data_IF_598682386410
#
_entry.id   IF_598682386410
#
_cell.length_a   1.000
_cell.length_b   1.000
_cell.length_c   1.000
_cell.angle_alpha   90.00
_cell.angle_beta   90.00
_cell.angle_gamma   90.00
#
_symmetry.space_group_name_H-M   'P 1'
#
loop_
_entity.id
_entity.type
_entity.pdbx_description
1 polymer ?
#
# COMPACT_ATOMS: atom_id res chain seq x y z
N UNK A 1 13.20 34.26 -28.86
CA UNK A 1 12.24 33.25 -28.93
C UNK A 1 11.24 33.42 -27.37
N UNK A 2 9.87 33.61 -27.51
CA UNK A 2 9.30 33.20 -26.47
C UNK A 2 8.72 31.75 -26.21
N UNK A 3 9.17 31.24 -25.30
CA UNK A 3 8.83 29.54 -25.46
C UNK A 3 7.37 29.86 -25.75
N UNK A 4 6.79 29.01 -26.30
CA UNK A 4 5.58 28.36 -26.50
C UNK A 4 5.59 27.27 -25.31
N UNK A 5 4.89 27.75 -23.98
CA UNK A 5 4.68 27.56 -23.38
C UNK A 5 3.45 25.94 -23.74
N UNK A 6 4.15 24.79 -23.91
CA UNK A 6 3.72 23.61 -24.35
C UNK A 6 1.77 23.39 -24.01
N UNK A 7 1.29 23.27 -24.18
CA UNK A 7 -0.30 23.79 -23.77
C UNK A 7 -0.81 21.95 -23.73
N UNK A 8 0.36 21.06 -23.49
CA UNK A 8 0.01 19.67 -22.93
C UNK A 8 -0.45 19.68 -21.33
N UNK A 9 -1.52 18.99 -21.35
CA UNK A 9 -2.68 18.49 -19.87
C UNK A 9 -2.37 17.30 -19.96
N UNK A 10 -1.67 17.08 -18.42
CA UNK A 10 -1.65 15.80 -18.00
C UNK A 10 -3.03 15.16 -17.80
N UNK A 11 -3.31 14.03 -18.42
CA UNK A 11 -3.98 12.98 -18.70
C UNK A 11 -3.76 11.80 -16.89
N UNK A 12 -5.67 12.04 -16.66
CA UNK A 12 -5.68 11.29 -15.01
C UNK A 12 -6.42 9.97 -15.62
N UNK A 13 -6.18 8.68 -15.29
CA UNK A 13 -6.77 7.64 -15.54
C UNK A 13 -7.26 7.32 -14.26
N UNK A 14 -8.30 7.23 -13.53
CA UNK A 14 -8.40 7.04 -12.43
C UNK A 14 -9.67 5.86 -12.64
N UNK A 15 -9.59 5.32 -11.24
CA UNK A 15 -11.01 4.04 -10.80
C UNK A 15 -10.27 3.39 -9.75
N UNK A 16 -11.18 2.09 -9.67
CA UNK A 16 -10.88 1.29 -8.70
C UNK A 16 -9.90 0.12 -9.31
N UNK A 17 -9.57 -0.54 -8.06
CA UNK A 17 -8.23 -1.97 -8.23
C UNK A 17 -9.07 -2.84 -9.24
N UNK A 18 -8.17 -3.28 -10.17
CA UNK A 18 -8.99 -4.44 -11.11
C UNK A 18 -9.64 -3.67 -12.29
N UNK A 19 -9.63 -2.50 -12.13
CA UNK A 19 -10.29 -1.39 -13.29
C UNK A 19 -9.66 -1.77 -14.68
N UNK A 20 -8.64 -2.35 -15.10
CA UNK A 20 -8.15 -2.17 -16.09
C UNK A 20 -7.56 -1.09 -16.82
N UNK A 21 -7.12 -0.05 -15.58
CA UNK A 21 -6.45 1.05 -16.03
C UNK A 21 -5.35 1.17 -16.48
N UNK A 22 -4.61 0.33 -15.73
CA UNK A 22 -2.89 -0.29 -15.92
C UNK A 22 -2.87 -0.15 -18.19
N UNK A 23 -3.49 -1.29 -18.01
CA UNK A 23 -3.52 -2.00 -20.08
C UNK A 23 -4.33 -0.87 -20.50
N UNK A 24 -5.15 -0.02 -19.99
CA UNK A 24 -5.89 1.22 -20.85
C UNK A 24 -5.26 2.08 -20.74
N UNK A 25 -4.15 2.48 -19.92
CA UNK A 25 -3.07 3.81 -20.03
C UNK A 25 -1.92 3.51 -21.02
N UNK A 26 -1.32 2.18 -20.73
CA UNK A 26 -0.48 1.60 -22.08
C UNK A 26 -0.73 1.43 -23.28
N UNK A 27 -2.22 1.17 -23.62
CA UNK A 27 -2.84 1.41 -24.84
C UNK A 27 -2.85 2.71 -25.61
N UNK A 28 -3.32 4.18 -24.37
CA UNK A 28 -3.48 5.20 -24.47
C UNK A 28 -2.01 5.62 -25.27
N UNK A 29 -1.25 5.46 -24.23
CA UNK A 29 0.58 5.74 -24.30
C UNK A 29 1.31 5.52 -25.57
N UNK A 30 0.96 4.09 -25.59
CA UNK A 30 1.51 3.91 -27.71
C UNK A 30 0.33 4.75 -28.44
N UNK A 31 -0.33 4.98 -28.19
CA UNK A 31 -1.06 5.79 -29.33
C UNK A 31 -0.88 7.51 -29.36
N UNK A 32 -0.58 7.89 -28.17
CA UNK A 32 -0.33 9.45 -27.99
C UNK A 32 0.82 9.84 -27.68
N UNK A 33 1.88 8.95 -28.13
CA UNK A 33 3.46 9.03 -27.46
C UNK A 33 3.54 9.65 -25.96
N UNK A 34 2.96 9.06 -25.21
CA UNK A 34 2.53 9.37 -23.81
C UNK A 34 3.79 8.23 -22.95
N UNK A 35 3.95 9.25 -21.51
CA UNK A 35 4.57 8.26 -20.55
C UNK A 35 4.00 8.27 -18.80
N UNK A 36 4.16 6.90 -18.85
CA UNK A 36 3.08 6.72 -17.43
C UNK A 36 3.94 7.10 -16.19
N UNK A 37 3.33 7.91 -15.34
CA UNK A 37 3.76 7.58 -13.85
C UNK A 37 2.40 7.12 -13.08
N UNK A 38 3.24 6.01 -12.05
CA UNK A 38 1.75 5.54 -11.50
C UNK A 38 1.67 6.40 -10.36
N UNK A 39 0.20 6.27 -10.01
CA UNK A 39 -0.13 7.18 -8.59
C UNK A 39 -0.80 5.91 -7.50
N UNK A 40 0.41 4.85 -7.68
CA UNK A 40 -0.25 3.83 -6.45
C UNK A 40 1.06 3.53 -5.34
N UNK A 41 0.53 3.71 -3.83
CA UNK A 41 1.67 3.76 -2.57
C UNK A 41 2.45 2.42 -2.44
N UNK A 42 2.35 1.58 -3.10
CA UNK A 42 2.74 0.28 -2.89
C UNK A 42 3.53 -0.07 -4.09
N UNK A 43 3.14 0.14 -5.06
CA UNK A 43 4.23 0.11 -6.55
C UNK A 43 5.21 0.72 -6.07
N UNK A 44 5.76 1.70 -5.15
CA UNK A 44 6.71 2.64 -5.59
C UNK A 44 7.87 1.71 -4.60
N UNK A 45 7.70 0.75 -4.03
CA UNK A 45 8.60 -0.19 -2.92
C UNK A 45 9.20 -1.43 -4.28
N UNK A 46 10.28 -1.06 -4.33
CA UNK A 46 11.20 -2.78 -5.07
C UNK A 46 11.02 -4.24 -4.09
N UNK A 47 10.70 -5.43 -5.21
CA UNK A 47 10.38 -6.46 -4.98
C UNK A 47 9.17 -7.03 -4.45
N UNK A 48 8.23 -5.70 -4.20
CA UNK A 48 7.22 -5.92 -4.18
C UNK A 48 6.31 -5.77 -5.30
N UNK A 49 6.29 -6.86 -6.34
CA UNK A 49 5.88 -7.22 -7.47
C UNK A 49 4.28 -7.68 -7.32
N UNK A 50 4.24 -9.09 -7.12
CA UNK A 50 3.10 -9.75 -7.19
C UNK A 50 1.68 -9.36 -6.24
N UNK A 51 1.71 -9.13 -5.22
CA UNK A 51 0.64 -8.50 -3.85
C UNK A 51 0.66 -7.17 -4.40
N UNK A 52 1.35 -5.78 -4.93
CA UNK A 52 1.10 -4.79 -5.63
C UNK A 52 0.94 -5.09 -7.16
N UNK A 53 0.27 -6.01 -7.44
CA UNK A 53 -0.06 -6.35 -9.04
C UNK A 53 0.95 -5.35 -9.91
N UNK A 54 2.12 -5.15 -9.59
CA UNK A 54 2.90 -5.01 -10.83
C UNK A 54 3.02 -5.88 -12.55
N UNK A 55 2.49 -5.27 -13.45
CA UNK A 55 2.24 -5.77 -14.39
C UNK A 55 4.23 -5.74 -15.43
N UNK A 56 4.85 -7.22 -15.45
CA UNK A 56 6.44 -7.27 -15.90
C UNK A 56 5.87 -6.70 -17.38
N UNK A 57 4.67 -6.86 -18.29
CA UNK A 57 4.76 -6.84 -19.45
C UNK A 57 4.37 -5.60 -19.77
N UNK A 58 3.85 -4.34 -18.81
CA UNK A 58 3.91 -3.22 -19.27
C UNK A 58 5.65 -2.48 -18.72
N UNK A 59 6.32 -2.94 -18.35
CA UNK A 59 8.13 -2.88 -17.56
C UNK A 59 8.85 -2.53 -19.09
N UNK A 60 8.25 -3.75 -20.29
CA UNK A 60 9.68 -4.18 -20.59
C UNK A 60 9.56 -2.96 -22.00
N UNK A 61 9.87 -1.70 -21.30
CA UNK A 61 10.43 -0.53 -22.24
C UNK A 61 9.54 0.12 -23.41
N UNK A 62 8.66 -0.50 -23.80
CA UNK A 62 8.22 0.05 -24.88
C UNK A 62 7.49 1.62 -24.61
N UNK A 63 7.02 1.70 -23.34
CA UNK A 63 6.44 2.80 -22.93
C UNK A 63 7.61 3.08 -21.38
N UNK A 64 7.85 4.50 -21.66
CA UNK A 64 8.54 5.26 -20.37
C UNK A 64 7.32 5.25 -19.17
N UNK A 65 7.72 4.44 -17.71
CA UNK A 65 7.09 4.66 -16.52
C UNK A 65 8.01 4.71 -15.86
N UNK A 66 7.13 5.68 -14.76
CA UNK A 66 8.05 6.28 -13.81
C UNK A 66 7.10 6.00 -12.41
N UNK A 67 7.44 6.31 -11.09
CA UNK A 67 6.99 6.05 -10.28
C UNK A 67 6.93 4.57 -9.49
N UNK A 68 7.83 3.74 -10.36
CA UNK A 68 7.70 2.31 -9.88
C UNK A 68 8.97 1.81 -9.46
N UNK A 69 9.37 0.80 -8.14
CA UNK A 69 10.59 0.52 -8.00
C UNK A 69 11.73 1.73 -7.51
N UNK A 70 11.32 2.59 -6.83
CA UNK A 70 11.49 4.12 -6.29
C UNK A 70 12.93 4.05 -4.88
N UNK A 71 12.26 2.92 -4.05
CA UNK A 71 12.59 3.09 -2.75
C UNK A 71 12.76 1.49 -2.44
N UNK A 72 13.72 1.25 -1.52
CA UNK A 72 13.79 0.01 -0.78
C UNK A 72 12.52 -0.57 -0.17
N UNK A 73 11.85 -2.07 0.69
CA UNK A 73 10.95 -2.27 1.20
C UNK A 73 11.04 -1.77 2.50
N UNK A 74 12.19 -1.25 3.24
CA UNK A 74 12.36 -0.74 4.73
C UNK A 74 12.15 0.83 4.42
N UNK A 75 12.63 1.44 3.78
CA UNK A 75 12.35 2.79 3.65
C UNK A 75 11.00 3.26 3.61
N UNK A 76 10.68 4.45 3.90
CA UNK A 76 8.79 5.26 4.22
C UNK A 76 8.82 6.62 3.09
N UNK A 77 7.90 6.50 2.53
CA UNK A 77 7.41 7.17 1.49
C UNK A 77 6.74 7.80 1.65
N UNK A 78 7.00 9.37 1.85
CA UNK A 78 5.52 10.37 2.22
C UNK A 78 4.45 10.72 0.39
N UNK A 79 3.30 11.49 1.14
CA UNK A 79 2.78 12.15 -0.50
C UNK A 79 3.29 12.91 -0.45
N UNK A 80 4.22 13.70 0.13
CA UNK A 80 4.55 15.14 -0.16
C UNK A 80 5.61 14.59 -0.73
N UNK A 81 6.88 13.52 -0.69
CA UNK A 81 8.26 13.06 -1.88
C UNK A 81 7.71 12.62 -3.11
N UNK A 82 6.44 11.67 -2.90
CA UNK A 82 5.40 11.46 -4.60
C UNK A 82 5.16 12.79 -4.96
N UNK A 83 4.32 13.59 -4.60
CA UNK A 83 4.14 15.35 -5.00
C UNK A 83 5.49 15.65 -5.64
N UNK A 84 6.41 15.81 -5.22
CA UNK A 84 7.86 16.33 -5.57
C UNK A 84 8.40 15.94 -6.79
N UNK A 85 8.36 14.24 -6.24
CA UNK A 85 8.70 13.24 -7.94
C UNK A 85 8.00 13.16 -8.54
N UNK A 86 6.46 13.24 -8.81
CA UNK A 86 5.87 12.98 -9.91
C UNK A 86 5.75 14.34 -10.34
N UNK A 87 5.91 15.73 -9.86
CA UNK A 87 5.60 17.02 -10.61
C UNK A 87 6.70 16.88 -11.33
N UNK A 88 8.12 16.58 -10.69
CA UNK A 88 9.19 16.65 -11.61
C UNK A 88 9.43 16.09 -13.05
N UNK A 89 8.97 14.98 -12.35
CA UNK A 89 8.52 13.82 -14.12
C UNK A 89 7.54 13.82 -14.67
N UNK A 90 6.30 14.95 -14.77
CA UNK A 90 5.14 15.65 -15.66
C UNK A 90 6.33 16.38 -15.73
N UNK A 91 6.74 17.74 -15.53
CA UNK A 91 7.37 18.54 -16.11
C UNK A 91 8.51 18.20 -17.17
N UNK A 92 9.17 17.25 -16.78
CA UNK A 92 10.60 16.81 -17.91
C UNK A 92 9.47 15.92 -19.32
N UNK A 93 8.45 15.26 -18.78
CA UNK A 93 7.86 14.60 -19.99
C UNK A 93 7.52 15.45 -20.72
N UNK A 94 6.69 16.64 -20.26
CA UNK A 94 6.24 18.01 -21.62
C UNK A 94 7.48 18.96 -21.84
N UNK A 95 8.14 18.88 -20.92
CA UNK A 95 9.49 18.94 -22.21
C UNK A 95 9.99 18.57 -22.83
N UNK A 96 9.67 17.38 -22.64
CA UNK A 96 10.27 16.81 -24.24
C UNK A 96 9.26 16.40 -25.76
N UNK A 97 8.08 16.67 -25.18
CA UNK A 97 6.73 16.99 -26.41
C UNK A 97 6.18 15.72 -25.83
N UNK A 98 6.11 15.07 -24.71
CA UNK A 98 5.68 13.53 -24.22
C UNK A 98 4.29 14.10 -24.02
N UNK A 99 3.28 13.28 -23.65
CA UNK A 99 1.93 13.29 -23.10
C UNK A 99 1.96 12.69 -21.32
N UNK A 100 2.12 13.57 -20.43
CA UNK A 100 2.43 12.35 -19.20
C UNK A 100 1.01 11.82 -18.98
N UNK A 101 1.04 10.79 -18.27
CA UNK A 101 -0.48 9.99 -18.16
C UNK A 101 -0.22 9.56 -16.92
N UNK A 102 -0.94 9.84 -15.79
CA UNK A 102 -1.20 9.34 -14.38
C UNK A 102 -1.69 8.37 -14.38
N UNK A 103 -1.84 7.13 -13.66
CA UNK A 103 -2.53 6.12 -13.56
C UNK A 103 -2.27 5.44 -11.93
N UNK A 104 -3.57 5.36 -11.63
CA UNK A 104 -3.09 4.83 -10.24
C UNK A 104 -4.79 4.49 -9.32
N UNK A 105 -4.59 4.21 -7.81
CA UNK A 105 -6.15 4.46 -7.00
C UNK A 105 -5.50 5.17 -5.83
N UNK A 106 -4.35 5.63 -5.33
CA UNK A 106 -4.01 6.16 -4.29
C UNK A 106 -4.80 7.51 -4.60
N UNK A 107 -6.41 7.59 -3.66
CA UNK A 107 -6.47 9.08 -3.73
C UNK A 107 -5.41 9.96 -3.77
N UNK A 108 -4.87 10.08 -2.22
CA UNK A 108 -4.16 10.92 -1.43
C UNK A 108 -3.17 11.67 -2.36
N UNK A 109 -2.54 10.80 -3.57
CA UNK A 109 -1.24 10.74 -4.04
C UNK A 109 -1.93 11.52 -5.33
N UNK A 110 -3.28 11.25 -6.01
CA UNK A 110 -4.13 11.89 -7.11
C UNK A 110 -4.21 13.15 -6.74
N UNK A 111 -4.68 12.95 -5.43
CA UNK A 111 -4.95 14.90 -4.67
C UNK A 111 -3.71 15.75 -4.59
N UNK A 112 -2.45 15.10 -4.22
CA UNK A 112 -1.26 15.79 -4.06
C UNK A 112 -0.94 16.81 -5.60
N UNK A 113 -1.08 15.79 -6.60
CA UNK A 113 -1.22 16.65 -7.85
C UNK A 113 -2.11 17.16 -7.99
N UNK A 114 -3.23 17.39 -8.44
CA UNK A 114 -4.14 17.90 -8.55
C UNK A 114 -4.55 19.30 -7.99
N UNK A 115 -4.30 19.28 -6.38
CA UNK A 115 -4.09 20.80 -5.67
C UNK A 115 -3.30 20.88 -4.92
N UNK A 116 -2.78 22.40 -4.98
CA UNK A 116 -1.97 22.81 -3.77
C UNK A 116 -2.25 22.08 -2.47
N UNK A 117 -1.11 21.19 -1.80
CA UNK A 117 -0.82 21.06 -0.66
C UNK A 117 0.16 21.82 -0.35
N UNK A 118 -0.67 22.40 1.04
CA UNK A 118 0.63 22.79 1.50
C UNK A 118 1.29 22.08 3.03
N UNK A 119 2.44 20.63 2.18
CA UNK A 119 3.08 20.15 2.60
C UNK A 119 4.48 21.00 3.70
N UNK A 120 4.62 22.04 3.53
CA UNK A 120 5.82 23.25 4.02
C UNK A 120 5.51 23.13 5.29
N UNK A 121 3.92 23.17 5.47
CA UNK A 121 3.72 23.67 7.35
C UNK A 121 3.79 22.61 8.11
N UNK A 122 3.85 21.10 7.67
CA UNK A 122 3.35 19.77 8.41
C UNK A 122 4.79 18.98 8.32
N UNK A 123 6.04 19.46 8.06
CA UNK A 123 7.10 18.59 8.12
C UNK A 123 6.66 17.55 9.92
N UNK A 124 7.41 16.06 9.03
CA UNK A 124 6.64 15.35 10.13
C UNK A 124 7.65 15.88 11.84
N UNK A 125 6.68 16.36 12.73
CA UNK A 125 7.71 16.55 14.29
C UNK A 125 7.42 15.25 14.77
N UNK A 126 8.41 14.30 14.59
CA UNK A 126 8.87 13.00 15.03
C UNK A 126 8.84 12.71 16.72
N UNK A 127 9.36 13.90 17.10
CA UNK A 127 9.32 14.29 18.65
C UNK A 127 7.96 14.52 19.50
N UNK A 128 7.06 15.47 18.64
CA UNK A 128 5.67 15.18 19.17
C UNK A 128 4.64 14.50 18.89
N UNK A 129 4.93 13.63 17.62
CA UNK A 129 4.41 12.01 17.19
C UNK A 129 5.03 11.49 18.27
N UNK A 130 5.90 11.21 18.69
CA UNK A 130 6.93 9.84 19.77
C UNK A 130 5.19 10.47 20.50
N UNK A 131 5.65 11.07 21.31
CA UNK A 131 4.45 11.70 22.75
C UNK A 131 3.48 11.38 22.63
N UNK A 132 2.67 11.99 21.50
CA UNK A 132 1.39 11.47 20.89
C UNK A 132 1.09 10.23 20.88
N UNK A 133 1.77 9.62 20.59
CA UNK A 133 1.81 7.72 20.70
C UNK A 133 1.78 7.11 22.00
N UNK A 134 3.13 7.70 22.86
CA UNK A 134 3.00 7.20 24.34
C UNK A 134 1.81 7.70 24.81
N UNK A 135 1.06 8.84 24.98
CA UNK A 135 0.00 9.60 25.19
C UNK A 135 -1.53 8.96 24.86
N UNK A 136 -1.54 8.14 23.42
CA UNK A 136 -2.38 7.03 22.85
C UNK A 136 -2.26 6.06 23.76
N UNK A 137 -1.38 5.18 24.14
CA UNK A 137 -0.87 3.88 24.60
C UNK A 137 -1.10 3.80 26.31
N UNK A 138 -0.84 5.37 26.84
CA UNK A 138 -1.58 5.67 28.17
C UNK A 138 -2.70 5.98 28.50
N UNK A 139 -3.64 6.41 28.06
CA UNK A 139 -5.06 6.85 28.27
C UNK A 139 -5.85 6.62 27.04
N UNK A 140 -5.33 5.63 25.90
CA UNK A 140 -6.43 5.11 24.79
C UNK A 140 -7.21 5.96 23.87
N UNK A 141 -8.12 5.78 22.96
CA UNK A 141 -8.14 6.75 21.82
C UNK A 141 -8.89 7.59 22.12
N UNK A 142 -9.68 7.22 22.77
CA UNK A 142 -11.15 7.98 23.23
C UNK A 142 -10.55 9.01 23.74
N UNK A 143 -9.87 9.12 24.96
CA UNK A 143 -8.65 10.65 25.61
C UNK A 143 -8.22 11.04 24.27
N UNK A 144 -7.38 10.60 23.42
CA UNK A 144 -6.86 11.26 22.46
C UNK A 144 -7.84 11.93 21.39
N UNK A 145 -9.32 11.22 20.86
CA UNK A 145 -10.17 11.77 20.11
C UNK A 145 -10.61 13.10 21.33
N UNK A 146 -11.08 13.12 22.52
CA UNK A 146 -11.04 14.27 23.38
C UNK A 146 -10.53 15.28 23.12
N UNK A 147 -8.92 15.30 23.50
CA UNK A 147 -7.67 16.31 23.01
C UNK A 147 -8.22 17.12 21.88
N UNK A 148 -8.25 16.14 20.65
CA UNK A 148 -8.38 16.68 19.25
C UNK A 148 -9.84 17.76 19.19
N UNK A 149 -10.79 17.32 19.92
CA UNK A 149 -12.17 17.75 20.05
C UNK A 149 -11.96 19.31 20.54
N UNK A 150 -11.00 19.42 21.70
CA UNK A 150 -10.63 20.78 22.69
C UNK A 150 -9.71 21.38 21.55
N UNK A 151 -8.77 20.90 20.38
CA UNK A 151 -7.91 21.39 19.62
C UNK A 151 -8.56 22.25 18.22
N UNK A 152 -9.76 21.62 17.60
CA UNK A 152 -10.09 21.20 16.14
C UNK A 152 -11.57 20.37 16.24
N UNK A 153 -12.80 21.12 16.78
CA UNK A 153 -14.22 21.08 17.13
C UNK A 153 -14.07 20.18 15.82
N UNK A 154 -14.32 21.22 14.38
CA UNK A 154 -15.03 20.38 13.03
C UNK A 154 -14.35 19.25 12.79
N UNK A 155 -13.08 19.13 12.79
CA UNK A 155 -12.55 17.86 12.73
C UNK A 155 -12.61 16.63 13.67
N UNK A 156 -12.77 16.72 14.89
CA UNK A 156 -13.10 15.73 15.88
C UNK A 156 -14.55 15.30 15.30
N UNK A 157 -15.39 15.81 14.98
CA UNK A 157 -16.77 15.28 14.13
C UNK A 157 -16.93 14.43 12.95
N UNK A 158 -15.26 14.50 12.43
CA UNK A 158 -15.67 14.19 11.14
C UNK A 158 -14.60 12.47 11.52
N UNK A 159 -13.63 12.56 12.08
CA UNK A 159 -13.04 11.22 12.82
C UNK A 159 -13.31 10.21 13.69
N UNK A 160 -13.82 9.09 13.69
CA UNK A 160 -13.63 8.20 14.84
C UNK A 160 -13.04 7.97 15.39
N UNK A 161 -12.96 7.61 17.37
CA UNK A 161 -11.67 7.89 17.80
C UNK A 161 -10.85 6.93 17.94
N UNK A 162 -11.57 4.88 17.02
CA UNK A 162 -10.46 4.92 16.61
C UNK A 162 -9.66 4.53 15.55
N UNK A 163 -9.76 5.86 14.97
CA UNK A 163 -8.69 6.58 14.03
C UNK A 163 -7.62 7.06 14.41
N UNK A 164 -6.94 6.35 15.37
CA UNK A 164 -5.68 6.78 15.73
C UNK A 164 -4.91 7.60 15.06
N UNK A 165 -4.59 7.09 14.14
CA UNK A 165 -3.82 7.65 13.53
C UNK A 165 -4.22 9.17 12.83
N UNK A 166 -5.30 9.14 12.89
CA UNK A 166 -5.45 10.16 11.60
C UNK A 166 -6.02 11.60 12.87
N UNK A 167 -6.39 10.89 13.76
CA UNK A 167 -6.28 11.74 15.26
C UNK A 167 -5.39 12.03 15.52
N UNK A 168 -4.14 11.37 15.89
CA UNK A 168 -2.76 11.82 16.43
C UNK A 168 -2.09 12.93 14.82
N UNK A 169 -2.65 12.66 13.43
CA UNK A 169 -2.37 13.49 12.73
C UNK A 169 -2.64 14.63 12.96
N UNK A 170 -4.20 14.98 12.97
CA UNK A 170 -4.46 16.34 13.21
C UNK A 170 -4.09 16.97 14.46
N UNK A 171 -4.22 16.15 15.50
CA UNK A 171 -3.47 17.17 16.75
C UNK A 171 -1.76 17.55 16.36
N UNK A 172 -0.98 16.93 15.96
CA UNK A 172 0.11 17.01 15.38
C UNK A 172 0.58 18.22 14.73
N UNK A 173 -0.70 18.84 13.58
CA UNK A 173 -0.77 19.94 12.47
C UNK A 173 -1.62 20.51 13.57
N UNK A 174 -2.49 20.88 14.17
CA UNK A 174 -2.86 21.91 15.28
C UNK A 174 -1.56 22.48 15.75
N UNK A 175 -1.24 21.38 16.79
CA UNK A 175 0.03 22.00 17.83
C UNK A 175 1.46 22.50 17.11
N UNK A 176 1.54 21.94 15.72
CA UNK A 176 2.93 22.44 15.10
C UNK A 176 2.34 23.97 14.48
N UNK A 177 1.19 24.01 13.97
CA UNK A 177 0.70 25.32 13.04
C UNK A 177 -0.34 26.17 13.85
N UNK A 178 -0.60 25.98 14.87
CA UNK A 178 -1.86 26.85 15.83
C UNK A 178 -2.72 27.12 14.52
N UNK A 179 -3.31 26.77 13.43
CA UNK A 179 -4.57 26.18 12.88
C UNK A 179 -5.39 24.82 12.87
N UNK A 180 -6.42 25.14 12.71
CA UNK A 180 -7.67 24.08 13.03
C UNK A 180 -7.07 23.28 11.16
N UNK A 181 -7.37 22.39 10.75
CA UNK A 181 -7.24 21.52 9.59
C UNK A 181 -8.25 22.32 8.31
N UNK A 182 -8.98 23.05 8.77
CA UNK A 182 -9.92 23.66 8.07
C UNK A 182 -9.01 24.92 7.64
N UNK A 183 -8.11 25.62 8.52
CA UNK A 183 -7.22 26.96 8.29
C UNK A 183 -6.29 26.78 7.46
N UNK A 184 -6.14 25.33 7.63
CA UNK A 184 -4.41 25.08 6.73
C UNK A 184 -5.07 24.26 5.45
N UNK A 185 -6.23 24.39 4.57
CA UNK A 185 -7.27 24.09 3.80
C UNK A 185 -6.86 25.07 2.65
N UNK A 186 -5.94 25.06 1.88
CA UNK A 186 -6.48 25.80 0.78
C UNK A 186 -7.40 25.96 -0.01
N UNK A 187 -7.73 27.10 -0.49
CA UNK A 187 -9.18 26.94 -1.15
C UNK A 187 -8.97 26.10 -3.03
N UNK A 188 -9.58 24.96 -2.91
CA UNK A 188 -9.23 23.92 -4.26
C UNK A 188 -9.60 24.48 -5.39
N UNK A 189 -9.01 25.27 -6.09
CA UNK A 189 -9.45 25.61 -7.57
C UNK A 189 -9.64 24.54 -7.97
N UNK A 190 -10.26 24.07 -9.51
CA UNK A 190 -10.62 23.23 -10.40
C UNK A 190 -9.60 23.01 -11.16
N UNK A 191 -9.26 22.12 -11.43
CA UNK A 191 -7.84 21.46 -11.51
C UNK A 191 -7.81 21.58 -12.79
N UNK A 192 -6.69 22.15 -13.90
CA UNK A 192 -7.15 22.41 -15.30
C UNK A 192 -6.01 20.86 -16.03
N UNK A 193 -6.90 19.75 -15.62
CA UNK A 193 -6.30 18.40 -16.01
C UNK A 193 -7.79 17.95 -16.93
N UNK A 194 -7.14 16.74 -17.37
CA UNK A 194 -7.81 15.36 -18.53
C UNK A 194 -8.13 14.44 -17.57
N UNK A 195 -9.78 14.45 -16.75
CA UNK A 195 -9.51 12.92 -16.01
C UNK A 195 -10.27 11.74 -16.67
N UNK A 196 -9.76 10.81 -16.68
CA UNK A 196 -10.87 9.63 -17.56
C UNK A 196 -10.96 8.78 -16.23
N UNK A 197 -12.64 8.23 -15.74
CA UNK A 197 -12.78 7.26 -14.69
C UNK A 197 -12.83 6.30 -15.27
N UNK A 198 -12.59 4.96 -15.22
CA UNK A 198 -13.19 3.58 -15.67
C UNK A 198 -14.03 3.19 -14.33
N UNK A 199 -15.35 2.86 -14.81
CA UNK A 199 -15.71 2.13 -14.27
C UNK A 199 -16.59 1.03 -14.51
N UNK A 200 -16.47 -0.09 -13.99
CA UNK A 200 -17.34 -1.31 -13.95
C UNK A 200 -18.31 -1.64 -13.29
N UNK A 201 -18.94 -2.74 -13.18
CA UNK A 201 -20.30 -3.40 -13.07
C UNK A 201 -19.44 -3.98 -11.71
N UNK A 202 -19.96 -4.11 -10.70
CA UNK A 202 -19.42 -4.45 -9.28
C UNK A 202 -19.22 -5.64 -8.99
N UNK A 203 -20.72 -6.55 -9.80
CA UNK A 203 -19.83 -8.33 -9.63
C UNK A 203 -19.02 -8.90 -10.54
N UNK A 204 -18.73 -8.02 -11.69
CA UNK A 204 -17.61 -8.17 -12.89
C UNK A 204 -16.62 -7.74 -12.01
N UNK A 205 -16.42 -6.19 -11.35
CA UNK A 205 -14.80 -5.90 -10.85
C UNK A 205 -14.66 -7.19 -9.35
N UNK A 206 -15.98 -7.48 -8.59
CA UNK A 206 -15.19 -8.35 -7.42
C UNK A 206 -14.98 -10.03 -8.08
N UNK A 207 -15.27 -10.17 -9.35
CA UNK A 207 -14.90 -11.31 -9.78
C UNK A 207 -13.86 -11.22 -9.98
N UNK A 208 -13.12 -10.00 -10.70
CA UNK A 208 -11.68 -9.81 -11.18
C UNK A 208 -10.74 -9.54 -10.14
N UNK A 209 -11.74 -9.37 -8.99
CA UNK A 209 -10.57 -8.93 -7.74
C UNK A 209 -10.56 -10.22 -7.26
N UNK A 210 -11.26 -11.49 -7.22
CA UNK A 210 -11.00 -12.78 -6.50
C UNK A 210 -10.01 -13.37 -7.46
N UNK A 211 -9.94 -13.58 -8.65
CA UNK A 211 -9.48 -14.48 -9.96
C UNK A 211 -8.15 -13.29 -9.87
N UNK A 212 -7.93 -12.31 -9.43
CA UNK A 212 -6.76 -11.84 -9.48
C UNK A 212 -6.01 -12.15 -8.12
N UNK A 213 -6.87 -12.42 -6.89
CA UNK A 213 -5.74 -12.67 -5.71
C UNK A 213 -5.49 -14.14 -6.02
N UNK A 214 -6.38 -14.55 -6.54
CA UNK A 214 -6.16 -16.53 -6.98
C UNK A 214 -4.86 -16.44 -7.05
N UNK A 215 -4.54 -15.83 -8.47
CA UNK A 215 -3.54 -15.64 -9.26
C UNK A 215 -2.40 -15.57 -8.15
N UNK A 216 -2.08 -14.79 -7.72
CA UNK A 216 -1.33 -13.50 -7.19
C UNK A 216 -0.70 -15.05 -6.02
N UNK A 217 -1.26 -15.94 -4.96
CA UNK A 217 -1.28 -17.30 -4.81
C UNK A 217 -0.48 -18.05 -5.70
N UNK A 218 -1.01 -18.31 -6.81
CA UNK A 218 -0.16 -19.41 -7.44
C UNK A 218 0.96 -18.81 -8.32
N UNK A 219 1.29 -17.49 -8.21
CA UNK A 219 2.30 -16.64 -8.20
C UNK A 219 3.35 -16.44 -7.29
N UNK A 220 3.35 -16.74 -6.34
CA UNK A 220 3.75 -17.40 -5.01
C UNK A 220 4.19 -15.33 -4.35
N UNK A 221 2.69 -15.57 -4.28
CA UNK A 221 3.15 -13.81 -3.24
C UNK A 221 3.18 -14.18 -1.75
N UNK A 222 2.77 -15.80 -1.40
CA UNK A 222 3.71 -16.11 0.19
C UNK A 222 5.11 -15.87 -0.11
N UNK A 223 6.07 -16.13 -1.09
CA UNK A 223 7.56 -16.07 -0.90
C UNK A 223 7.97 -14.88 -1.25
N UNK A 224 7.06 -13.80 -1.58
CA UNK A 224 7.32 -12.34 -1.95
C UNK A 224 6.82 -11.59 -0.45
N UNK A 225 5.78 -11.96 0.09
CA UNK A 225 5.88 -11.73 1.45
C UNK A 225 7.20 -11.86 2.37
N UNK A 226 7.18 -13.23 2.69
CA UNK A 226 8.33 -13.56 2.91
C UNK A 226 9.67 -13.14 2.91
N UNK A 227 10.21 -12.68 1.75
CA UNK A 227 11.25 -12.23 0.93
C UNK A 227 11.57 -11.13 2.39
N UNK A 228 10.38 -9.88 2.60
CA UNK A 228 10.44 -9.02 3.20
C UNK A 228 10.70 -8.77 4.40
N UNK A 229 10.23 -9.59 5.37
CA UNK A 229 9.77 -10.15 6.56
C UNK A 229 9.86 -9.60 7.57
N UNK A 230 9.40 -8.27 7.40
CA UNK A 230 9.31 -6.97 8.70
C UNK A 230 7.81 -6.59 8.21
N UNK A 231 7.19 -7.28 8.86
CA UNK A 231 5.76 -6.49 9.12
C UNK A 231 5.51 -5.24 9.78
N UNK A 232 6.76 -4.54 10.18
CA UNK A 232 6.54 -2.65 10.63
C UNK A 232 7.12 -1.77 9.83
N UNK A 233 7.63 -2.68 8.85
CA UNK A 233 7.56 -1.75 7.48
C UNK A 233 6.34 -0.86 7.12
N UNK A 234 6.21 -0.05 6.76
CA UNK A 234 5.17 1.28 5.63
C UNK A 234 4.53 0.11 4.53
N UNK A 235 5.91 -0.43 3.55
CA UNK A 235 5.37 -1.42 2.63
C UNK A 235 4.25 -2.34 3.23
N UNK A 236 4.88 -3.10 4.32
CA UNK A 236 3.91 -4.42 4.53
C UNK A 236 2.99 -3.99 5.39
N UNK A 237 2.11 -2.71 5.36
CA UNK A 237 1.05 -2.53 5.37
C UNK A 237 0.05 -2.75 4.75
N UNK A 238 -0.05 -2.93 3.26
CA UNK A 238 -0.45 -2.90 2.07
C UNK A 238 -1.27 -4.27 2.02
N UNK A 239 -2.72 -4.62 1.26
CA UNK A 239 -3.58 -5.36 1.47
C UNK A 239 -2.88 -6.69 0.53
N UNK A 240 -2.88 -7.85 0.97
CA UNK A 240 -2.04 -9.02 0.28
C UNK A 240 -0.49 -9.01 1.34
N UNK A 241 0.11 -7.74 2.21
CA UNK A 241 1.21 -8.23 2.99
C UNK A 241 0.28 -8.06 4.40
N UNK A 242 -0.07 -7.22 4.99
CA UNK A 242 -0.64 -7.06 6.24
C UNK A 242 -1.13 -8.53 6.78
N UNK A 243 -2.14 -9.10 6.10
CA UNK A 243 -3.08 -9.70 6.36
C UNK A 243 -2.02 -11.10 6.87
N UNK A 244 -0.47 -11.38 6.46
CA UNK A 244 0.18 -12.12 7.07
C UNK A 244 0.92 -11.85 8.24
N UNK A 245 0.50 -11.03 9.07
CA UNK A 245 1.48 -10.27 10.03
C UNK A 245 1.30 -10.95 11.50
N UNK A 246 0.03 -12.15 11.30
CA UNK A 246 -0.35 -13.03 12.45
C UNK A 246 0.27 -14.17 12.59
N UNK A 247 0.84 -14.49 11.26
CA UNK A 247 1.35 -15.57 10.80
C UNK A 247 2.57 -16.11 11.97
N UNK A 248 2.71 -16.88 12.49
CA UNK A 248 3.44 -17.74 13.65
C UNK A 248 5.09 -17.77 12.30
N UNK A 249 5.57 -17.03 12.22
CA UNK A 249 7.20 -17.29 11.38
C UNK A 249 8.29 -18.33 12.52
N UNK A 250 8.28 -19.66 11.73
CA UNK A 250 9.10 -20.73 12.09
C UNK A 250 9.92 -20.56 10.66
N UNK A 251 10.68 -19.90 10.43
CA UNK A 251 12.12 -20.89 9.24
C UNK A 251 12.24 -22.03 9.81
N UNK A 252 11.42 -22.73 8.58
CA UNK A 252 11.69 -24.51 8.92
C UNK A 252 13.03 -24.76 8.76
N UNK A 253 14.06 -23.93 7.54
CA UNK A 253 15.19 -24.53 7.29
C UNK A 253 16.48 -24.50 8.86
N UNK A 254 15.97 -23.10 9.85
CA UNK A 254 16.75 -23.22 11.11
C UNK A 254 16.15 -24.77 12.06
N UNK A 255 15.21 -25.00 11.96
CA UNK A 255 14.21 -26.11 11.99
C UNK A 255 15.30 -27.77 11.86
N UNK A 256 15.85 -28.14 10.37
CA UNK A 256 16.48 -29.14 10.05
C UNK A 256 17.52 -29.66 10.34
N UNK A 257 18.16 -28.67 10.91
CA UNK A 257 19.86 -29.22 11.59
C UNK A 257 19.40 -29.81 12.87
N UNK A 258 17.66 -30.50 13.20
CA UNK A 258 18.15 -31.17 14.69
C UNK A 258 18.99 -32.32 14.05
N UNK A 259 20.02 -32.58 14.35
CA UNK A 259 20.55 -34.07 13.89
C UNK A 259 19.49 -35.32 14.73
N UNK A 260 19.40 -36.04 13.44
CA UNK A 260 18.35 -37.25 14.34
C UNK A 260 18.93 -38.51 15.12
N UNK A 261 19.94 -37.59 15.90
CA UNK A 261 21.16 -38.66 16.74
C UNK A 261 20.05 -38.29 18.53
N UNK A 262 19.65 -36.88 18.93
CA UNK A 262 19.21 -36.90 19.81
C UNK A 262 17.85 -36.49 19.95
N UNK A 263 16.80 -37.15 19.87
CA UNK A 263 15.45 -37.66 20.49
C UNK A 263 15.82 -38.16 22.03
N UNK A 264 15.99 -37.83 23.02
CA UNK A 264 15.36 -38.76 24.24
C UNK A 264 13.98 -37.77 24.63
N UNK A 265 13.84 -39.61 24.27
CA UNK A 265 11.84 -39.64 24.57
C UNK A 265 11.72 -39.46 25.70
N UNK A 266 12.28 -39.12 26.53
CA UNK A 266 12.00 -38.79 28.42
C UNK A 266 11.52 -37.83 28.55
N UNK A 267 11.59 -36.45 28.39
CA UNK A 267 10.64 -35.00 29.15
C UNK A 267 9.12 -34.93 28.72
N UNK A 268 8.10 -34.61 28.94
CA UNK A 268 7.04 -34.28 28.83
C UNK A 268 6.49 -32.77 29.38
N UNK A 269 7.49 -32.30 28.14
CA UNK A 269 6.94 -30.64 27.98
C UNK A 269 7.38 -29.84 26.87
N UNK A 270 6.68 -30.17 25.49
CA UNK A 270 6.52 -29.56 24.39
C UNK A 270 4.99 -29.53 23.98
N UNK A 271 3.96 -28.43 24.43
CA UNK A 271 2.88 -28.41 23.84
C UNK A 271 2.99 -27.76 22.42
N UNK A 272 2.80 -29.13 21.69
CA UNK A 272 2.81 -29.25 19.79
C UNK A 272 1.16 -29.27 20.01
N UNK A 273 -0.05 -28.34 19.67
CA UNK A 273 -1.18 -29.27 18.96
C UNK A 273 -0.72 -30.27 18.09
N UNK A 274 -0.55 -31.61 18.29
CA UNK A 274 -0.15 -32.29 17.95
C UNK A 274 -1.10 -32.96 16.63
N UNK A 275 -0.71 -32.58 15.40
CA UNK A 275 -1.85 -33.03 14.18
C UNK A 275 -0.62 -34.80 14.50
N UNK A 276 -1.52 -35.79 14.27
CA UNK A 276 -1.62 -37.00 14.35
C UNK A 276 -0.11 -37.31 13.65
N UNK A 277 0.75 -37.54 14.17
CA UNK A 277 1.92 -38.88 13.34
C UNK A 277 1.44 -40.08 12.92
N UNK A 278 1.00 -40.42 12.11
CA UNK A 278 0.85 -41.80 11.52
C UNK A 278 2.52 -42.34 11.00
N UNK A 279 2.76 -43.21 11.90
CA UNK A 279 4.36 -43.79 11.92
C UNK A 279 4.37 -44.40 10.52
N UNK A 280 3.68 -45.20 9.82
CA UNK A 280 3.47 -45.80 8.73
C UNK A 280 3.65 -45.28 7.40
N UNK A 281 3.95 -44.19 7.32
CA UNK A 281 3.73 -43.46 5.63
C UNK A 281 5.15 -42.92 5.53
N UNK A 282 6.41 -43.14 4.56
CA UNK A 282 7.68 -42.53 4.20
C UNK A 282 6.97 -41.42 3.09
N UNK A 283 6.07 -41.08 3.53
CA UNK A 283 5.92 -40.05 2.83
C UNK A 283 5.21 -38.73 3.88
N UNK A 284 5.90 -37.72 4.60
CA UNK A 284 5.09 -36.69 5.02
C UNK A 284 4.46 -36.08 3.79
N UNK A 285 2.89 -36.20 4.14
CA UNK A 285 2.33 -35.20 3.62
C UNK A 285 2.30 -33.90 4.25
N UNK A 286 3.27 -33.10 3.87
CA UNK A 286 3.49 -31.70 4.56
C UNK A 286 2.52 -30.72 3.99
N UNK A 287 1.76 -30.92 4.73
CA UNK A 287 0.31 -29.88 4.14
C UNK A 287 0.61 -28.28 5.14
N UNK A 288 1.91 -27.91 5.19
CA UNK A 288 2.65 -26.80 5.71
C UNK A 288 3.63 -26.54 4.90
N UNK A 289 3.57 -24.52 4.75
CA UNK A 289 4.30 -24.28 3.52
C UNK A 289 5.77 -24.03 4.03
N UNK A 290 6.90 -23.98 3.56
CA UNK A 290 8.36 -23.82 3.90
C UNK A 290 7.88 -22.74 5.10
N UNK A 291 7.10 -22.09 4.97
CA UNK A 291 7.03 -21.26 6.48
C UNK A 291 6.21 -21.31 7.49
N UNK A 292 5.94 -22.71 8.25
CA UNK A 292 5.15 -23.05 8.54
C UNK A 292 3.78 -23.14 9.19
N UNK A 293 2.92 -22.26 7.71
CA UNK A 293 2.01 -22.36 7.73
C UNK A 293 1.09 -23.47 6.92
N UNK A 294 -0.04 -23.32 7.60
CA UNK A 294 -1.03 -24.60 7.40
C UNK A 294 -1.77 -24.24 5.90
N UNK A 295 -2.44 -25.06 4.82
CA UNK A 295 -3.31 -24.84 4.49
C UNK A 295 -4.46 -24.08 4.50
N UNK A 296 -4.74 -24.28 5.62
CA UNK A 296 -6.39 -23.26 6.03
C UNK A 296 -6.04 -22.30 6.32
N UNK A 297 -5.19 -22.04 7.44
CA UNK A 297 -4.33 -20.71 7.57
C UNK A 297 -4.40 -19.52 6.24
N UNK A 298 -3.58 -20.30 5.32
CA UNK A 298 -3.86 -19.65 3.67
C UNK A 298 -4.93 -19.54 3.32
N UNK A 299 -6.03 -19.93 3.18
CA UNK A 299 -7.66 -20.21 2.57
C UNK A 299 -7.81 -18.96 3.51
N UNK A 300 -8.04 -18.77 4.89
CA UNK A 300 -8.29 -17.77 5.74
C UNK A 300 -8.12 -16.50 5.22
N UNK A 301 -6.37 -16.08 4.98
CA UNK A 301 -6.13 -15.38 4.79
C UNK A 301 -5.67 -14.79 3.00
N UNK A 302 -6.20 -15.86 1.98
CA UNK A 302 -6.46 -15.39 0.76
C UNK A 302 -7.69 -14.99 1.21
N UNK A 303 -9.05 -15.30 1.55
CA UNK A 303 -10.13 -14.92 1.73
C UNK A 303 -9.99 -13.09 2.39
N UNK A 304 -9.65 -13.43 3.23
CA UNK A 304 -9.37 -12.16 3.77
C UNK A 304 -8.33 -10.41 3.49
N UNK A 305 -7.71 -11.15 2.07
CA UNK A 305 -7.41 -10.17 1.12
C UNK A 305 -8.21 -9.97 -0.15
N UNK A 306 -9.22 -11.03 -0.30
CA UNK A 306 -10.11 -10.95 -1.15
C UNK A 306 -11.02 -9.89 -0.64
N UNK A 307 -11.62 -10.53 0.13
CA UNK A 307 -12.34 -9.23 1.11
C UNK A 307 -11.88 -7.85 1.65
N UNK A 308 -10.77 -7.45 1.79
CA UNK A 308 -10.26 -6.27 2.03
C UNK A 308 -9.76 -5.39 0.59
N UNK A 309 -9.97 -6.14 -0.16
CA UNK A 309 -9.88 -5.80 -1.69
C UNK A 309 -10.78 -4.82 -2.75
N UNK A 310 -12.07 -5.96 -2.00
CA UNK A 310 -13.37 -5.37 -2.38
C UNK A 310 -14.05 -4.53 -1.70
N UNK A 311 -13.51 -4.01 -0.62
CA UNK A 311 -13.58 -2.67 0.31
C UNK A 311 -13.33 -1.90 -0.18
N UNK A 312 -11.63 -2.01 -0.47
CA UNK A 312 -10.71 -0.82 -1.20
C UNK A 312 -11.40 -0.41 -1.93
N UNK A 313 -11.99 -1.53 -3.03
CA UNK A 313 -12.49 -1.05 -4.64
C UNK A 313 -14.07 -0.19 -4.76
N UNK A 314 -14.50 -0.17 -3.34
CA UNK A 314 -15.99 0.53 -2.98
C UNK A 314 -15.49 2.02 -3.25
#
# INVERSE_FOLDING_TARGET
MQDEKSNIKPIYILGATASGKSAFAFSLAKKINGAIISADSMQIYKGLNIGTAKDDDLRKGEIEYYMQDIIDANESFSVAEYATCAKKHIADIIKRGKQPIIVGGTGLYIEALLYPMSFATTSKNEELRAKLNEELQQFGAEYMHNKLKALDFETALRLHANDTKRVIRAIEIVETTGKTLKENSDKKEKPDVIAVALNQDRAKLYQKINERVDKMFEDGLVDEVFSVGNFNYQSMQAIGYKEFAHCNFTNVDEKININATELDINEPKLNINAAKYDTNTTKLDINVTKYGISETELDIIKEKIKQDTRNYAK
#
